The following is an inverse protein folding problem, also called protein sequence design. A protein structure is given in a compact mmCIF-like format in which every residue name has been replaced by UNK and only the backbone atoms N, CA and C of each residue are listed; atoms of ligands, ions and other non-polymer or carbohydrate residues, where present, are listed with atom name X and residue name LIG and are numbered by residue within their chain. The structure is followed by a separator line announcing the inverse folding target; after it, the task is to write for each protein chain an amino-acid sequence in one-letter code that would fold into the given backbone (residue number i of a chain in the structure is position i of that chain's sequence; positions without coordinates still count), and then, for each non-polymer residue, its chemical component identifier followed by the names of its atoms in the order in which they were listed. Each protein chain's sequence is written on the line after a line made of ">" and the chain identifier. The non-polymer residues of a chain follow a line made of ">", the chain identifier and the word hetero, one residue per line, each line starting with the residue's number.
data_IF_026111161628
#
_entry.id   IF_026111161628
#
_cell.length_a   1.000
_cell.length_b   1.000
_cell.length_c   1.000
_cell.angle_alpha   90.00
_cell.angle_beta   90.00
_cell.angle_gamma   90.00
#
_symmetry.space_group_name_H-M   'P 1'
#
loop_
_entity.id
_entity.type
_entity.pdbx_description
1 polymer ?
#
# COMPACT_ATOMS: atom_id res chain seq x y z
N UNK A 1 1.42 -20.55 -1.50
CA UNK A 1 0.52 -19.46 -0.15
C UNK A 1 0.31 -18.54 -1.68
N UNK A 2 -1.11 -17.46 -0.99
CA UNK A 2 -1.05 -16.25 -1.96
C UNK A 2 -0.44 -15.51 -1.61
N UNK A 3 0.01 -14.31 -2.11
CA UNK A 3 1.14 -13.54 -1.91
C UNK A 3 0.64 -12.20 -0.75
N UNK A 4 -0.60 -12.19 -0.74
CA UNK A 4 -1.26 -11.29 0.66
C UNK A 4 -0.94 -11.92 1.87
N UNK A 5 -1.12 -13.44 1.82
CA UNK A 5 -0.63 -13.86 3.09
C UNK A 5 0.69 -13.73 3.30
N UNK A 6 1.80 -13.52 2.34
CA UNK A 6 3.12 -13.80 2.54
C UNK A 6 3.37 -12.52 3.28
N UNK A 7 2.60 -11.31 2.83
CA UNK A 7 2.83 -10.13 2.87
C UNK A 7 2.41 -10.33 4.58
N UNK A 8 1.20 -10.67 4.73
CA UNK A 8 0.66 -10.60 6.47
C UNK A 8 1.54 -11.36 7.58
N UNK A 9 2.22 -12.58 7.08
CA UNK A 9 3.38 -13.09 7.43
C UNK A 9 4.90 -12.15 8.07
N UNK A 10 4.86 -11.49 6.48
CA UNK A 10 5.70 -10.33 6.87
C UNK A 10 5.51 -9.61 7.93
N UNK A 11 4.31 -8.42 7.70
CA UNK A 11 4.12 -7.65 8.82
C UNK A 11 3.79 -8.18 10.16
N UNK A 12 3.66 -9.65 10.68
CA UNK A 12 3.97 -10.13 11.99
C UNK A 12 5.08 -10.98 11.98
N UNK A 13 6.26 -10.12 11.80
CA UNK A 13 7.77 -10.42 11.82
C UNK A 13 8.50 -12.23 11.09
N UNK A 14 7.76 -12.33 10.11
CA UNK A 14 8.13 -13.43 9.38
C UNK A 14 8.90 -13.18 8.04
N UNK A 15 10.24 -13.02 8.15
CA UNK A 15 10.54 -12.96 6.66
C UNK A 15 10.68 -14.42 5.97
N UNK A 16 10.53 -14.19 5.03
CA UNK A 16 9.96 -15.06 3.69
C UNK A 16 10.26 -14.66 2.11
N UNK A 17 11.19 -16.07 1.47
CA UNK A 17 11.44 -15.69 0.01
C UNK A 17 10.38 -16.82 -0.64
N UNK A 18 9.77 -16.38 -2.10
CA UNK A 18 8.83 -17.33 -2.80
C UNK A 18 9.75 -17.11 -4.10
N UNK A 19 9.98 -18.55 -5.06
CA UNK A 19 9.28 -18.66 -6.41
C UNK A 19 8.08 -19.09 -6.84
N UNK A 20 8.24 -18.64 -8.34
CA UNK A 20 6.41 -19.20 -8.92
C UNK A 20 6.38 -20.19 -8.03
N UNK A 21 6.90 -21.59 -7.58
CA UNK A 21 6.00 -22.61 -7.48
C UNK A 21 5.75 -22.65 -5.98
N UNK A 22 5.82 -21.62 -5.12
CA UNK A 22 5.28 -20.59 -3.93
C UNK A 22 4.26 -20.46 -3.86
N UNK A 23 3.63 -19.43 -5.23
CA UNK A 23 2.38 -19.04 -5.28
C UNK A 23 1.30 -19.49 -5.34
N UNK A 24 0.33 -19.04 -4.56
CA UNK A 24 -1.06 -20.00 -4.47
C UNK A 24 -2.07 -19.20 -5.29
N UNK A 25 -1.81 -18.02 -6.31
CA UNK A 25 -2.61 -17.00 -6.58
C UNK A 25 -2.13 -16.69 -7.93
N UNK A 26 -2.43 -16.90 -9.12
CA UNK A 26 -1.67 -16.89 -10.42
C UNK A 26 -2.16 -15.31 -10.56
N UNK A 27 -3.30 -15.09 -9.88
CA UNK A 27 -3.24 -13.08 -10.82
C UNK A 27 -1.85 -12.25 -9.57
N UNK A 28 -1.51 -12.84 -8.65
CA UNK A 28 -0.33 -12.22 -7.80
C UNK A 28 0.77 -12.74 -8.38
N UNK A 29 1.41 -13.99 -8.62
CA UNK A 29 2.13 -14.43 -9.80
C UNK A 29 2.81 -13.52 -11.25
N UNK A 30 1.15 -13.07 -11.92
CA UNK A 30 1.23 -12.66 -13.05
C UNK A 30 1.49 -10.82 -12.78
N UNK A 31 0.85 -10.19 -11.64
CA UNK A 31 1.33 -9.16 -11.50
C UNK A 31 2.39 -8.79 -11.14
N UNK A 32 3.22 -9.08 -10.68
CA UNK A 32 4.17 -9.60 -9.72
C UNK A 32 5.61 -9.77 -10.71
N UNK A 33 5.16 -10.28 -12.41
CA UNK A 33 5.89 -10.84 -13.34
C UNK A 33 7.01 -12.36 -13.14
N UNK A 34 6.67 -12.94 -11.91
CA UNK A 34 7.25 -14.31 -11.79
C UNK A 34 6.51 -15.14 -12.54
N UNK A 35 5.49 -15.14 -13.20
CA UNK A 35 5.15 -15.83 -14.42
C UNK A 35 4.61 -14.90 -15.73
N UNK A 36 4.39 -15.34 -16.96
CA UNK A 36 3.82 -14.40 -17.62
C UNK A 36 2.37 -14.29 -17.80
N UNK A 37 1.24 -13.45 -17.64
CA UNK A 37 0.16 -13.13 -17.75
C UNK A 37 -0.38 -13.97 -19.57
N UNK A 38 -1.33 -14.82 -19.51
CA UNK A 38 -2.10 -15.22 -20.50
C UNK A 38 -3.21 -14.50 -21.47
N UNK A 39 -3.41 -15.02 -22.48
CA UNK A 39 -4.64 -14.15 -23.42
C UNK A 39 -5.76 -13.81 -22.56
N UNK A 40 -6.40 -15.35 -21.27
CA UNK A 40 -7.32 -15.05 -20.58
C UNK A 40 -7.78 -14.06 -20.13
N UNK A 41 -6.07 -13.66 -19.34
CA UNK A 41 -6.24 -12.87 -18.29
C UNK A 41 -6.31 -10.93 -18.75
N UNK A 42 -5.28 -11.34 -20.03
CA UNK A 42 -5.09 -10.02 -20.91
C UNK A 42 -6.03 -9.36 -20.98
N UNK A 43 -7.29 -10.38 -21.96
CA UNK A 43 -7.82 -9.58 -22.52
C UNK A 43 -9.53 -9.59 -21.98
N UNK A 44 -8.93 -9.96 -20.26
CA UNK A 44 -10.67 -9.78 -19.46
C UNK A 44 -11.58 -10.92 -19.60
N UNK A 45 -11.32 -12.29 -20.31
CA UNK A 45 -12.09 -13.14 -20.29
C UNK A 45 -12.16 -14.01 -19.14
N UNK A 46 -11.06 -14.30 -18.76
CA UNK A 46 -11.02 -15.05 -17.33
C UNK A 46 -12.00 -14.40 -16.25
N UNK A 47 -11.97 -12.87 -15.82
CA UNK A 47 -12.71 -12.24 -15.27
C UNK A 47 -14.30 -11.88 -14.97
N UNK A 48 -14.38 -12.29 -16.47
CA UNK A 48 -15.65 -12.19 -17.52
C UNK A 48 -16.57 -13.74 -16.51
N UNK A 49 -15.58 -14.74 -16.87
CA UNK A 49 -16.24 -15.63 -16.49
C UNK A 49 -16.18 -15.92 -15.41
N UNK A 50 -16.05 -15.28 -14.23
CA UNK A 50 -16.38 -15.49 -12.70
C UNK A 50 -17.11 -14.46 -12.81
N UNK A 51 -17.99 -14.06 -13.13
CA UNK A 51 -19.16 -12.71 -12.82
C UNK A 51 -18.55 -11.51 -12.52
N UNK A 52 -17.46 -11.29 -12.40
CA UNK A 52 -16.61 -10.21 -10.93
C UNK A 52 -17.22 -8.61 -11.75
N UNK A 53 -17.52 -8.81 -12.96
CA UNK A 53 -17.95 -7.44 -13.88
C UNK A 53 -19.29 -7.83 -14.66
N UNK A 54 -19.71 -6.74 -15.10
CA UNK A 54 -21.51 -7.11 -15.79
C UNK A 54 -21.17 -7.71 -17.07
N UNK A 55 -20.24 -7.17 -17.66
CA UNK A 55 -19.86 -7.47 -19.08
C UNK A 55 -18.25 -7.74 -19.55
N UNK A 56 -17.98 -8.50 -20.55
CA UNK A 56 -16.63 -8.28 -21.25
C UNK A 56 -15.85 -7.08 -21.57
N UNK A 57 -16.84 -5.97 -22.25
CA UNK A 57 -16.26 -4.65 -22.02
C UNK A 57 -15.24 -4.09 -20.79
N UNK A 58 -16.46 -4.07 -19.92
CA UNK A 58 -16.02 -4.26 -18.67
C UNK A 58 -14.54 -4.21 -18.10
N UNK A 59 -14.88 -5.73 -18.35
CA UNK A 59 -14.07 -6.66 -17.48
C UNK A 59 -12.03 -6.44 -18.39
N UNK A 60 -12.57 -5.91 -19.89
CA UNK A 60 -11.27 -5.74 -20.56
C UNK A 60 -10.92 -4.34 -20.22
N UNK A 61 -11.83 -3.47 -19.72
CA UNK A 61 -11.56 -2.19 -19.49
C UNK A 61 -10.46 -2.10 -18.47
N UNK A 62 -11.06 -3.20 -16.72
CA UNK A 62 -10.31 -3.39 -16.09
C UNK A 62 -8.77 -3.64 -16.22
N UNK A 63 -8.53 -4.86 -16.91
CA UNK A 63 -7.83 -5.69 -16.92
C UNK A 63 -6.83 -4.90 -17.94
N UNK A 64 -6.94 -3.77 -18.59
CA UNK A 64 -5.76 -3.46 -19.63
C UNK A 64 -6.08 -1.68 -18.68
N UNK A 65 -6.09 -1.46 -17.08
CA UNK A 65 -6.08 -0.76 -16.41
C UNK A 65 -5.22 -1.29 -14.99
N UNK A 66 -5.21 -2.46 -15.17
CA UNK A 66 -4.12 -3.51 -13.93
C UNK A 66 -2.70 -3.19 -14.75
N UNK A 67 -1.78 -2.79 -13.73
CA UNK A 67 -0.40 -2.72 -13.93
C UNK A 67 0.20 -4.36 -13.41
N UNK A 68 0.97 -4.87 -14.70
CA UNK A 68 1.96 -5.86 -14.76
C UNK A 68 3.17 -5.33 -14.29
N UNK A 69 4.01 -6.01 -13.30
CA UNK A 69 5.43 -5.55 -13.91
C UNK A 69 5.90 -6.02 -14.97
N UNK A 70 7.02 -5.12 -15.52
CA UNK A 70 7.65 -5.73 -17.08
C UNK A 70 8.66 -5.89 -16.67
N UNK A 71 9.67 -6.60 -15.84
CA UNK A 71 10.40 -7.19 -15.82
C UNK A 71 10.20 -8.38 -15.49
N UNK A 72 10.99 -9.38 -15.69
CA UNK A 72 11.00 -10.97 -15.37
C UNK A 72 11.81 -11.41 -14.08
N UNK A 73 11.19 -11.41 -13.19
CA UNK A 73 11.11 -11.80 -11.82
C UNK A 73 11.60 -13.65 -11.60
N UNK A 74 12.83 -14.10 -10.97
CA UNK A 74 12.39 -15.39 -10.21
C UNK A 74 11.53 -15.82 -9.24
N UNK A 75 11.35 -14.59 -8.23
CA UNK A 75 10.44 -14.46 -7.29
C UNK A 75 10.41 -13.14 -6.64
N UNK A 76 10.22 -13.32 -5.63
CA UNK A 76 10.14 -12.12 -4.41
C UNK A 76 10.23 -12.80 -3.30
N UNK A 77 10.96 -11.85 -2.17
CA UNK A 77 11.21 -11.77 -0.93
C UNK A 77 10.47 -10.41 -0.17
N UNK A 78 9.65 -11.21 1.15
CA UNK A 78 9.06 -9.84 1.80
C UNK A 78 9.30 -9.96 3.05
N UNK A 79 9.52 -8.81 4.13
CA UNK A 79 9.78 -9.23 5.33
C UNK A 79 9.88 -8.04 6.13
N UNK A 80 9.67 -7.53 7.41
CA UNK A 80 9.72 -6.40 8.13
C UNK A 80 10.71 -5.53 7.67
N UNK A 81 10.44 -4.22 7.78
CA UNK A 81 11.26 -3.09 6.40
C UNK A 81 12.49 -2.86 7.57
N UNK A 82 12.81 -2.83 9.34
CA UNK A 82 13.64 -2.91 9.59
C UNK A 82 14.68 -4.35 9.34
N UNK A 83 14.25 -5.40 9.17
CA UNK A 83 15.07 -6.36 8.74
C UNK A 83 15.54 -6.64 7.38
N UNK A 84 15.61 -5.33 6.72
CA UNK A 84 16.08 -5.32 5.35
C UNK A 84 17.94 -4.80 5.01
N UNK A 85 18.61 -5.45 4.69
CA UNK A 85 19.84 -4.97 4.75
C UNK A 85 20.31 -4.03 3.75
N UNK A 86 19.65 -4.45 2.30
CA UNK A 86 19.54 -3.39 1.21
C UNK A 86 18.14 -3.06 1.38
N UNK A 87 18.21 -1.90 0.34
CA UNK A 87 16.94 -1.13 -0.10
C UNK A 87 15.58 -2.03 -0.83
N UNK A 88 14.87 -2.12 -0.01
CA UNK A 88 13.20 -2.86 -0.89
C UNK A 88 12.89 -2.30 -2.28
N UNK A 89 12.38 -2.50 -2.53
CA UNK A 89 12.12 -1.64 -4.28
C UNK A 89 10.72 -1.06 -3.74
N UNK A 90 9.99 -1.57 -2.60
CA UNK A 90 8.73 -0.96 -2.42
C UNK A 90 8.38 -1.54 -1.21
N UNK A 91 7.65 -0.28 -0.32
CA UNK A 91 7.24 -0.77 1.53
C UNK A 91 5.91 -0.35 0.86
N UNK A 92 5.15 -1.34 2.15
CA UNK A 92 3.78 -1.31 1.98
C UNK A 92 3.37 -1.04 3.44
N UNK A 93 2.34 -0.29 3.82
CA UNK A 93 1.71 0.03 5.28
C UNK A 93 0.25 -0.83 5.12
N UNK A 94 -0.27 -1.47 6.20
CA UNK A 94 -1.68 -1.73 6.04
C UNK A 94 -2.05 -0.57 7.52
N UNK A 95 -3.12 -0.13 7.26
CA UNK A 95 -3.92 0.43 8.24
C UNK A 95 -4.50 0.97 7.84
N UNK A 96 -5.30 1.29 9.13
CA UNK A 96 -6.82 2.18 9.00
C UNK A 96 -6.73 3.35 8.18
N UNK A 97 -7.98 3.74 7.89
CA UNK A 97 -8.43 5.31 7.21
C UNK A 97 -7.65 6.21 7.49
N UNK A 98 -7.53 6.77 8.79
CA UNK A 98 -7.00 7.83 9.53
C UNK A 98 -5.57 8.11 9.29
N UNK A 99 -5.13 6.89 9.34
CA UNK A 99 -3.33 6.99 9.14
C UNK A 99 -3.27 6.81 7.99
N UNK A 100 -3.77 6.36 7.22
CA UNK A 100 -3.71 6.09 5.43
C UNK A 100 -3.87 8.11 5.09
N UNK A 101 -4.92 8.42 5.38
CA UNK A 101 -4.65 9.97 5.08
C UNK A 101 -3.63 10.39 5.80
N UNK A 102 -2.91 10.38 6.57
CA UNK A 102 -1.72 10.95 7.50
C UNK A 102 -0.68 11.15 6.25
N UNK A 103 -0.51 9.29 6.16
CA UNK A 103 0.54 9.18 4.79
C UNK A 103 0.63 9.80 3.66
N UNK A 104 -0.69 9.94 3.61
CA UNK A 104 -0.92 10.74 2.29
C UNK A 104 -1.01 11.62 2.10
N UNK A 105 -0.75 12.54 3.54
CA UNK A 105 -0.49 13.91 3.55
C UNK A 105 0.72 14.59 3.61
N UNK A 106 1.40 13.44 3.85
CA UNK A 106 3.07 13.53 4.33
C UNK A 106 3.47 12.96 2.71
N UNK A 107 3.16 12.40 1.89
CA UNK A 107 3.34 12.53 0.40
C UNK A 107 3.14 13.83 -0.28
N UNK A 108 1.68 13.96 0.15
CA UNK A 108 1.68 15.47 -0.71
C UNK A 108 1.97 16.68 -0.67
N UNK A 109 2.54 16.66 0.61
CA UNK A 109 3.47 17.58 1.21
C UNK A 109 5.48 17.75 0.50
N UNK A 110 5.91 16.43 0.02
CA UNK A 110 6.65 16.45 -0.13
C UNK A 110 6.45 16.30 -2.23
N UNK A 111 5.22 15.77 -2.15
CA UNK A 111 5.68 15.39 -3.89
C UNK A 111 4.33 15.96 -4.66
N UNK A 112 3.40 16.92 -4.06
CA UNK A 112 2.29 17.34 -4.48
C UNK A 112 1.01 16.31 -4.78
N UNK A 113 -0.23 16.45 -5.36
CA UNK A 113 -0.90 16.09 -5.63
C UNK A 113 -1.20 14.64 -6.99
N UNK A 114 -1.29 13.73 -5.76
CA UNK A 114 -1.14 12.60 -7.31
C UNK A 114 -2.36 12.22 -7.59
N UNK A 115 -2.43 12.47 -9.07
CA UNK A 115 -3.76 12.25 -9.85
C UNK A 115 -3.54 10.96 -10.88
N UNK A 116 -2.77 9.98 -10.65
CA UNK A 116 -2.74 8.43 -11.34
C UNK A 116 -3.12 7.62 -9.94
N UNK A 117 -3.76 7.64 -9.50
CA UNK A 117 -4.31 6.44 -8.10
C UNK A 117 -5.07 5.48 -9.22
N UNK A 118 -4.69 4.00 -8.83
CA UNK A 118 -5.07 3.08 -9.74
C UNK A 118 -5.41 2.00 -8.50
N UNK A 119 -6.78 1.93 -8.93
CA UNK A 119 -7.83 1.03 -7.78
C UNK A 119 -9.26 0.34 -8.43
N UNK A 120 -9.66 -0.60 -8.49
CA UNK A 120 -10.61 -1.47 -8.60
C UNK A 120 -10.91 -2.19 -7.65
N UNK A 121 -10.86 -2.14 -6.19
CA UNK A 121 -11.31 -2.90 -4.90
C UNK A 121 -10.83 -4.49 -5.21
N UNK A 122 -10.19 -4.52 -6.52
CA UNK A 122 -9.74 -6.00 -6.98
C UNK A 122 -7.71 -6.13 -6.84
N UNK A 123 -7.60 -7.26 -7.19
CA UNK A 123 -5.71 -7.38 -7.30
C UNK A 123 -5.03 -6.25 -6.33
N UNK A 124 -5.50 -6.21 -5.12
CA UNK A 124 -4.98 -5.38 -4.13
C UNK A 124 -3.52 -5.34 -3.33
N UNK A 125 -3.49 -6.32 -2.92
CA UNK A 125 -1.55 -6.06 -2.33
C UNK A 125 -0.69 -6.37 -3.44
N UNK A 126 -0.78 -7.32 -4.85
CA UNK A 126 -0.53 -7.49 -5.65
C UNK A 126 -0.07 -6.52 -6.93
N UNK A 127 -1.60 -6.15 -7.00
CA UNK A 127 -0.99 -4.97 -8.42
C UNK A 127 -1.18 -3.68 -7.63
N UNK A 128 -2.33 -3.19 -7.24
CA UNK A 128 -2.49 -1.89 -6.53
C UNK A 128 -1.52 -1.33 -5.40
N UNK A 129 -0.90 -2.58 -4.27
CA UNK A 129 0.30 -2.06 -3.35
C UNK A 129 1.73 -2.74 -3.64
N UNK A 130 1.64 -3.07 -4.96
CA UNK A 130 2.85 -3.61 -5.04
C UNK A 130 3.48 -3.46 -6.69
N UNK A 131 2.55 -4.05 -7.49
CA UNK A 131 3.10 -3.37 -8.69
C UNK A 131 3.30 -2.01 -10.08
N UNK A 132 1.75 -1.40 -8.66
CA UNK A 132 1.43 0.36 -9.48
C UNK A 132 2.25 1.18 -8.79
N UNK A 133 2.83 0.98 -7.86
CA UNK A 133 4.06 1.77 -6.70
C UNK A 133 5.42 0.86 -7.63
N UNK A 134 6.12 0.25 -8.13
CA UNK A 134 7.10 -0.10 -8.81
C UNK A 134 6.71 0.06 -10.12
N UNK A 135 6.24 -0.21 -10.98
CA UNK A 135 6.23 0.51 -12.19
C UNK A 135 5.95 2.12 -12.43
N UNK A 136 4.95 2.36 -11.60
CA UNK A 136 4.95 4.15 -11.66
C UNK A 136 6.23 4.94 -10.99
N UNK A 137 6.60 4.49 -9.78
CA UNK A 137 7.67 4.63 -8.99
C UNK A 137 6.78 5.86 -8.12
N UNK A 138 5.72 5.60 -8.06
CA UNK A 138 5.01 6.25 -7.07
C UNK A 138 3.91 5.81 -6.04
N UNK A 139 3.25 6.94 -5.18
CA UNK A 139 2.20 5.90 -3.95
C UNK A 139 0.75 5.39 -5.25
N UNK A 140 0.27 4.62 -4.34
CA UNK A 140 -0.90 4.48 -4.35
C UNK A 140 -1.51 3.56 -3.51
N UNK A 141 -2.96 3.29 -3.20
CA UNK A 141 -3.77 2.97 -2.01
C UNK A 141 -4.96 1.99 -2.54
N UNK A 142 -5.08 0.83 -1.65
CA UNK A 142 -6.27 -0.07 -1.80
C UNK A 142 -6.58 -0.38 -0.49
N UNK A 143 -8.17 -0.66 -0.90
CA UNK A 143 -9.21 -0.96 -0.16
C UNK A 143 -9.05 -2.36 0.32
N UNK A 144 -8.51 -3.03 -0.37
CA UNK A 144 -8.40 -4.12 0.05
C UNK A 144 -9.36 -5.31 -0.98
N UNK A 145 -9.05 -6.07 -1.40
CA UNK A 145 -9.89 -7.07 -2.37
C UNK A 145 -10.89 -8.16 -1.53
N UNK A 146 -11.65 -8.96 -1.77
CA UNK A 146 -12.36 -9.93 -0.72
C UNK A 146 -11.74 -11.47 -1.06
N UNK A 147 -10.63 -11.26 -1.41
CA UNK A 147 -9.62 -12.14 -1.63
C UNK A 147 -8.74 -12.35 -0.86
N UNK A 148 -7.88 -11.16 -0.23
CA UNK A 148 -6.95 -10.98 0.40
C UNK A 148 -7.69 -10.75 1.79
N UNK A 149 -9.10 -9.88 2.18
CA UNK A 149 -9.73 -9.86 3.36
C UNK A 149 -9.48 -11.35 3.52
N UNK A 150 -10.42 -12.52 2.84
CA UNK A 150 -10.91 -14.05 3.03
C UNK A 150 -9.30 -14.56 3.62
N UNK A 151 -8.54 -14.62 2.63
CA UNK A 151 -7.57 -15.41 3.06
C UNK A 151 -6.15 -15.11 3.97
N UNK A 152 -6.12 -13.94 4.64
CA UNK A 152 -4.81 -13.07 4.82
C UNK A 152 -5.78 -12.32 6.20
N UNK A 153 -6.76 -12.63 6.38
CA UNK A 153 -7.68 -12.11 7.25
C UNK A 153 -7.27 -10.58 7.78
N UNK A 154 -7.24 -10.07 6.74
CA UNK A 154 -7.17 -8.26 7.22
C UNK A 154 -9.08 -7.67 7.75
N UNK A 155 -9.12 -6.82 8.45
CA UNK A 155 -10.18 -6.49 9.12
C UNK A 155 -10.67 -4.98 8.58
N UNK A 156 -12.31 -4.90 8.54
CA UNK A 156 -12.88 -4.17 7.71
C UNK A 156 -12.92 -3.02 7.78
N UNK A 157 -11.86 -2.44 8.89
CA UNK A 157 -11.44 -1.10 8.74
C UNK A 157 -10.06 -0.78 8.54
N UNK A 158 -9.32 -1.92 7.55
CA UNK A 158 -8.30 -1.76 7.13
C UNK A 158 -8.23 -1.97 5.77
N UNK A 159 -6.58 -1.11 5.10
CA UNK A 159 -6.39 -0.37 3.94
C UNK A 159 -4.74 -0.76 3.78
N UNK A 160 -4.95 -0.77 2.62
CA UNK A 160 -3.06 -0.84 2.52
C UNK A 160 -2.88 0.69 1.55
N UNK A 161 -1.37 0.54 2.04
CA UNK A 161 -0.72 2.20 1.26
C UNK A 161 0.41 1.28 0.23
N UNK A 162 0.74 1.34 -0.61
CA UNK A 162 2.30 1.01 -0.91
C UNK A 162 2.59 2.16 -2.01
N UNK A 163 4.44 2.47 -1.55
CA UNK A 163 5.33 3.36 -2.38
C UNK A 163 6.27 2.79 -2.63
N UNK A 164 7.51 3.27 -3.25
CA UNK A 164 8.90 2.91 -3.51
C UNK A 164 9.43 3.13 -2.49
N UNK A 165 10.30 2.47 -1.98
CA UNK A 165 11.47 2.75 -1.01
C UNK A 165 11.91 4.24 -0.64
N UNK A 166 12.73 4.37 -1.98
CA UNK A 166 13.18 5.77 -2.01
C UNK A 166 12.20 7.20 -2.06
N UNK A 167 11.28 6.91 -1.75
CA UNK A 167 10.13 8.18 -1.47
C UNK A 167 9.82 7.96 0.51
N UNK A 168 9.65 6.72 0.81
CA UNK A 168 10.05 6.50 2.37
C UNK A 168 10.29 7.50 3.23
N UNK A 169 11.43 7.69 3.06
CA UNK A 169 12.07 9.02 4.13
C UNK A 169 11.15 10.77 4.12
N UNK A 170 10.91 10.94 2.61
CA UNK A 170 10.18 12.13 2.32
C UNK A 170 8.64 12.35 2.44
N UNK A 171 7.95 11.13 2.87
CA UNK A 171 6.48 10.78 3.54
C UNK A 171 6.50 10.64 4.85
N UNK A 172 7.49 9.65 5.49
CA UNK A 172 7.80 10.42 6.76
C UNK A 172 7.74 11.67 7.45
N UNK A 173 8.84 12.36 6.92
CA UNK A 173 9.36 14.05 6.81
C UNK A 173 7.97 14.48 6.71
N UNK A 174 6.90 14.61 5.50
CA UNK A 174 5.83 15.47 5.09
C UNK A 174 4.89 15.34 6.58
N UNK A 175 4.92 13.55 7.17
CA UNK A 175 4.06 13.39 7.93
C UNK A 175 4.56 13.78 9.29
N UNK A 176 5.69 14.47 9.82
CA UNK A 176 5.86 15.40 10.68
C UNK A 176 5.97 16.82 10.48
N UNK A 177 6.48 17.18 9.21
CA UNK A 177 6.02 18.69 8.84
C UNK A 177 4.44 19.00 9.13
N UNK A 178 2.97 17.97 8.59
CA UNK A 178 1.81 18.32 8.52
C UNK A 178 1.73 18.25 9.91
N UNK A 179 1.90 17.43 10.85
CA UNK A 179 1.69 17.06 12.34
C UNK A 179 0.71 17.77 12.73
N UNK A 180 1.45 19.36 13.16
CA UNK A 180 0.55 20.36 13.72
C UNK A 180 -0.74 20.79 13.14
N UNK A 181 -0.43 20.90 11.85
CA UNK A 181 -1.83 21.58 11.02
C UNK A 181 -2.85 20.62 11.15
N UNK A 182 -2.85 19.45 11.30
CA UNK A 182 -4.05 18.50 10.92
C UNK A 182 -4.24 17.83 12.10
N UNK A 183 -3.09 17.69 13.09
CA UNK A 183 -3.69 16.55 14.58
C UNK A 183 -4.15 17.54 15.54
N UNK A 184 -5.15 16.65 16.25
CA UNK A 184 -5.69 17.54 17.38
C UNK A 184 -4.80 17.41 18.88
N UNK A 185 -5.05 18.47 19.62
CA UNK A 185 -4.18 18.16 21.06
C UNK A 185 -3.90 16.52 21.76
N UNK A 186 -5.43 15.94 21.58
CA UNK A 186 -5.05 14.80 22.03
C UNK A 186 -4.35 13.60 21.09
N UNK A 187 -4.45 13.50 19.66
CA UNK A 187 -3.56 12.73 19.35
C UNK A 187 -2.12 13.72 18.90
N UNK A 188 -1.81 14.29 19.65
CA UNK A 188 -0.76 14.87 20.01
C UNK A 188 0.36 13.95 20.47
N UNK A 189 -0.76 14.30 21.54
CA UNK A 189 -0.29 13.77 23.39
C UNK A 189 -0.04 12.04 23.03
N UNK A 190 -1.07 11.66 22.35
CA UNK A 190 -0.70 10.27 22.07
C UNK A 190 0.46 10.14 20.79
N UNK A 191 1.24 10.68 20.25
CA UNK A 191 2.37 10.43 19.16
C UNK A 191 3.21 10.83 20.55
N UNK A 192 3.32 11.26 21.01
CA UNK A 192 4.38 11.64 22.17
C UNK A 192 4.66 10.62 23.17
N UNK A 193 3.39 10.34 23.63
CA UNK A 193 3.43 9.19 24.80
C UNK A 193 4.39 7.67 24.06
N UNK A 194 3.35 7.37 22.43
CA UNK A 194 4.20 6.61 21.81
C UNK A 194 6.12 6.68 21.39
N UNK A 195 6.35 7.70 21.23
CA UNK A 195 8.05 8.22 20.67
C UNK A 195 8.32 7.55 22.25
N UNK A 196 7.75 8.16 23.73
CA UNK A 196 8.38 7.55 24.63
C UNK A 196 8.43 6.15 24.69
N UNK A 197 7.29 5.57 24.41
CA UNK A 197 7.40 3.70 24.66
C UNK A 197 8.49 3.57 23.74
N UNK A 198 8.56 4.02 22.53
CA UNK A 198 9.95 3.28 21.76
C UNK A 198 10.88 3.96 22.10
N UNK A 199 11.25 4.70 23.06
CA UNK A 199 12.53 5.14 23.63
C UNK A 199 13.55 5.71 22.24
N UNK A 200 12.51 6.81 21.39
CA UNK A 200 12.62 7.90 20.64
C UNK A 200 12.29 9.44 21.02
N UNK A 201 12.81 9.92 20.26
CA UNK A 201 12.48 11.47 20.30
C UNK A 201 10.89 11.86 19.81
N UNK A 202 10.45 12.80 19.69
CA UNK A 202 9.36 12.92 18.90
C UNK A 202 10.02 14.26 17.89
N UNK A 203 9.45 14.13 16.78
CA UNK A 203 9.51 15.65 16.32
C UNK A 203 8.80 16.84 17.32
N UNK A 204 9.18 18.12 17.04
CA UNK A 204 8.92 19.28 17.73
C UNK A 204 7.02 19.62 17.64
N UNK A 205 6.53 19.52 18.53
CA UNK A 205 4.79 19.41 18.57
C UNK A 205 4.41 20.73 19.17
N UNK A 206 3.65 21.16 18.43
CA UNK A 206 2.85 22.58 18.66
C UNK A 206 1.12 22.52 18.85
N UNK A 207 1.48 22.67 20.25
CA UNK A 207 -0.11 22.27 20.97
C UNK A 207 -0.98 23.47 20.34
N UNK A 208 -2.03 23.56 20.17
CA UNK A 208 -3.47 24.48 20.09
C UNK A 208 -3.19 25.18 18.43
N UNK A 209 -2.57 24.46 17.40
CA UNK A 209 -1.99 24.77 16.05
C UNK A 209 -2.88 23.63 15.35
N UNK A 210 -3.98 23.92 14.88
CA UNK A 210 -4.33 23.48 13.39
C UNK A 210 -5.48 24.21 12.84
N UNK A 211 -5.73 23.35 11.77
CA UNK A 211 -6.44 24.85 10.47
C UNK A 211 -8.07 24.44 11.39
N UNK A 212 -8.47 23.59 11.79
CA UNK A 212 -9.74 23.84 12.09
C UNK A 212 -10.33 24.35 13.74
N UNK A 213 -9.66 24.15 14.39
CA UNK A 213 -9.72 25.07 15.79
C UNK A 213 -8.91 26.22 15.97
N UNK A 214 -7.59 26.12 15.66
CA UNK A 214 -6.80 27.03 15.92
C UNK A 214 -6.11 28.23 15.42
N UNK A 215 -6.80 28.42 13.72
CA UNK A 215 -5.73 28.81 13.24
C UNK A 215 -6.73 29.65 12.62
N UNK A 216 -8.32 29.85 12.91
CA UNK A 216 -9.30 31.18 12.74
C UNK A 216 -9.52 32.02 13.87
N UNK A 217 -9.12 33.08 14.13
CA UNK A 217 -9.40 33.97 15.16
C UNK A 217 -10.87 33.97 15.16
N UNK A 218 -11.57 33.89 16.68
CA UNK A 218 -12.97 34.03 16.50
C UNK A 218 -13.81 34.92 16.50
#
# INVERSE_FOLDING_TARGET
>A
MPYCVMVRNAMAGKSLKAAAKNFGCNGAARSLSVIEPDEMTTSGRFYESLGLYQDLPTSKNVQRNVIFCRHKAYGVMVKPLEEYDDEPHVVMVVTNPYNGMRIIQGYTYAFGFNTAYRMSGNQAICSECTSVPFERNDINVSLLCAGTRFKAKWRDDEMAIGFPFNQFLSIVRGVYATLDLTEPNEKKAEIEARFKEAGREPPPIQYNKNYYTGLNPK
#
